data_IF_591910954530
#
_entry.id   IF_591910954530
#
_cell.length_a   1.000
_cell.length_b   1.000
_cell.length_c   1.000
_cell.angle_alpha   90.00
_cell.angle_beta   90.00
_cell.angle_gamma   90.00
#
_symmetry.space_group_name_H-M   'P 1'
#
loop_
_entity.id
_entity.type
_entity.pdbx_description
1 polymer ?
#
# COMPACT_ATOMS: atom_id res chain seq x y z
N UNK A 1 -36.74 -19.35 36.78
CA UNK A 1 -36.37 -18.42 35.48
C UNK A 1 -34.55 -18.88 35.47
N UNK A 2 -34.19 -19.81 35.04
CA UNK A 2 -32.85 -20.25 35.52
C UNK A 2 -31.70 -19.08 34.05
N UNK A 3 -31.42 -18.18 34.78
CA UNK A 3 -30.09 -17.17 33.97
C UNK A 3 -29.13 -18.20 33.22
N UNK A 4 -29.16 -18.91 31.82
CA UNK A 4 -28.27 -19.20 31.08
C UNK A 4 -26.84 -18.43 30.99
N UNK A 5 -26.20 -18.50 31.84
CA UNK A 5 -24.35 -17.62 31.72
C UNK A 5 -23.97 -19.00 30.82
N UNK A 6 -23.71 -17.71 29.67
CA UNK A 6 -22.89 -18.25 28.56
C UNK A 6 -21.63 -18.30 28.83
N UNK A 7 -20.96 -19.61 29.64
CA UNK A 7 -19.73 -19.55 29.73
C UNK A 7 -18.82 -20.59 28.73
N UNK A 8 -18.79 -19.07 27.69
CA UNK A 8 -17.95 -19.90 26.42
C UNK A 8 -17.24 -20.14 27.14
N UNK A 9 -16.54 -22.05 27.26
CA UNK A 9 -14.98 -22.44 27.58
C UNK A 9 -14.20 -21.10 26.98
N UNK A 10 -13.39 -21.06 27.92
CA UNK A 10 -12.30 -19.39 27.56
C UNK A 10 -11.23 -20.18 26.50
N UNK A 11 -10.74 -21.33 26.27
CA UNK A 11 -10.29 -21.71 25.15
C UNK A 11 -11.36 -21.66 23.53
N UNK A 12 -12.26 -21.30 23.67
CA UNK A 12 -13.71 -21.79 22.27
C UNK A 12 -13.65 -20.20 22.25
N UNK A 13 -13.45 -19.32 23.18
CA UNK A 13 -13.33 -17.98 22.92
C UNK A 13 -11.73 -17.37 22.70
N UNK A 14 -10.63 -18.19 22.99
CA UNK A 14 -9.48 -17.97 22.25
C UNK A 14 -9.34 -18.33 20.53
N UNK A 15 -9.93 -19.26 20.30
CA UNK A 15 -10.12 -20.09 18.90
C UNK A 15 -10.55 -19.39 17.99
N UNK A 16 -11.97 -18.37 18.44
CA UNK A 16 -12.32 -17.30 17.74
C UNK A 16 -11.85 -15.89 17.60
N UNK A 17 -11.24 -15.74 18.78
CA UNK A 17 -10.25 -14.54 18.32
C UNK A 17 -8.97 -14.98 17.37
N UNK A 18 -8.40 -16.05 17.44
CA UNK A 18 -7.47 -16.16 16.09
C UNK A 18 -7.81 -16.14 15.25
N UNK A 19 -9.24 -17.35 14.49
CA UNK A 19 -9.66 -17.04 13.39
C UNK A 19 -10.14 -15.57 12.81
N UNK A 20 -10.59 -14.51 13.82
CA UNK A 20 -10.71 -13.45 13.38
C UNK A 20 -9.51 -12.45 12.94
N UNK A 21 -8.36 -12.93 14.07
CA UNK A 21 -6.89 -12.38 13.38
C UNK A 21 -6.42 -13.14 11.93
N UNK A 22 -6.45 -14.36 11.64
CA UNK A 22 -6.75 -14.48 10.58
C UNK A 22 -7.14 -14.01 9.24
N UNK A 23 -8.71 -13.97 9.35
CA UNK A 23 -9.57 -13.37 8.62
C UNK A 23 -9.34 -11.75 8.12
N UNK A 24 -8.71 -11.08 9.69
CA UNK A 24 -8.32 -9.46 9.37
C UNK A 24 -6.85 -9.87 8.50
N UNK A 25 -5.58 -10.28 8.72
CA UNK A 25 -4.39 -10.77 7.80
C UNK A 25 -4.67 -10.74 6.79
N UNK A 26 -5.74 -11.89 6.09
CA UNK A 26 -6.12 -11.97 4.67
C UNK A 26 -6.44 -11.10 3.92
N UNK A 27 -7.45 -10.16 4.69
CA UNK A 27 -8.25 -8.84 4.24
C UNK A 27 -7.20 -7.60 3.95
N UNK A 28 -6.35 -7.57 5.03
CA UNK A 28 -5.68 -6.90 4.87
C UNK A 28 -4.15 -7.02 3.60
N UNK A 29 -3.99 -8.38 3.87
CA UNK A 29 -3.43 -8.65 2.23
C UNK A 29 -3.84 -8.50 1.00
N UNK A 30 -5.22 -8.59 0.91
CA UNK A 30 -6.25 -8.46 -0.23
C UNK A 30 -6.11 -6.91 -0.55
N UNK A 31 -6.59 -6.23 0.66
CA UNK A 31 -5.99 -4.44 0.29
C UNK A 31 -5.08 -4.26 -0.38
N UNK A 32 -4.05 -4.64 0.08
CA UNK A 32 -2.60 -4.00 0.33
C UNK A 32 -2.30 -4.12 -1.39
N UNK A 33 -2.29 -5.66 -1.92
CA UNK A 33 -2.35 -6.26 -2.91
C UNK A 33 -2.86 -5.08 -4.00
N UNK A 34 -4.82 -4.75 -4.15
CA UNK A 34 -5.46 -3.96 -4.59
C UNK A 34 -4.50 -2.74 -4.88
N UNK A 35 -3.78 -1.88 -3.55
CA UNK A 35 -3.62 -0.90 -3.57
C UNK A 35 -2.30 -1.20 -4.60
N UNK A 36 -1.68 -2.08 -4.54
CA UNK A 36 -0.18 -1.58 -5.20
C UNK A 36 -0.49 -1.77 -6.76
N UNK A 37 -1.56 -2.78 -7.02
CA UNK A 37 -1.81 -2.60 -8.38
C UNK A 37 -2.32 -1.52 -9.07
N UNK A 38 -3.59 -0.52 -8.10
CA UNK A 38 -3.84 0.35 -8.22
C UNK A 38 -3.05 1.98 -8.81
N UNK A 39 -2.07 1.59 -7.29
CA UNK A 39 -1.10 2.42 -7.62
C UNK A 39 -0.01 2.53 -8.81
N UNK A 40 -0.04 1.14 -9.40
CA UNK A 40 0.70 1.11 -10.47
C UNK A 40 0.26 1.78 -11.94
N UNK A 41 -1.06 1.46 -12.23
CA UNK A 41 -1.91 1.87 -13.07
C UNK A 41 -1.90 3.89 -12.92
N UNK A 42 -2.23 3.95 -11.20
CA UNK A 42 -2.14 5.51 -11.37
C UNK A 42 -1.14 6.14 -11.84
N UNK A 43 0.33 5.90 -11.26
CA UNK A 43 1.72 5.94 -11.53
C UNK A 43 1.53 5.87 -13.43
N UNK A 44 1.69 4.85 -14.31
CA UNK A 44 1.51 4.53 -15.49
C UNK A 44 0.83 5.54 -16.32
N UNK A 45 -0.67 6.14 -16.19
CA UNK A 45 -1.13 6.88 -16.65
C UNK A 45 -1.14 8.58 -16.41
N UNK A 46 -0.73 8.46 -14.91
CA UNK A 46 -0.59 10.32 -14.43
C UNK A 46 0.94 10.34 -15.04
N UNK A 47 1.60 9.75 -15.62
CA UNK A 47 3.10 10.27 -16.33
C UNK A 47 3.18 10.98 -17.28
N UNK A 48 2.27 11.95 -17.97
CA UNK A 48 2.41 12.83 -19.00
C UNK A 48 1.69 13.90 -18.54
N UNK A 49 0.71 14.03 -17.46
CA UNK A 49 -0.12 15.19 -17.22
C UNK A 49 0.21 15.48 -16.27
N UNK A 50 0.81 15.38 -15.39
CA UNK A 50 1.59 15.06 -13.54
C UNK A 50 0.27 14.68 -12.50
N UNK A 51 0.85 14.26 -11.56
CA UNK A 51 -0.04 13.68 -10.47
C UNK A 51 0.10 14.37 -9.20
N UNK A 52 -0.83 13.37 -8.36
CA UNK A 52 -0.64 14.08 -7.11
C UNK A 52 0.58 14.01 -6.08
N UNK A 53 1.76 13.01 -6.58
CA UNK A 53 3.52 13.38 -6.20
C UNK A 53 3.86 14.42 -6.40
N UNK A 54 3.92 14.67 -7.76
CA UNK A 54 4.97 15.89 -8.89
C UNK A 54 4.34 17.00 -8.91
N UNK A 55 2.87 17.30 -8.94
CA UNK A 55 2.13 17.94 -9.14
C UNK A 55 1.85 18.11 -10.57
N UNK A 56 0.58 19.26 -10.94
CA UNK A 56 0.02 19.21 -11.88
C UNK A 56 0.65 20.17 -13.18
N UNK A 57 1.92 21.28 -13.11
CA UNK A 57 2.39 21.86 -13.26
C UNK A 57 2.38 21.19 -14.52
N UNK A 58 2.69 20.04 -14.93
CA UNK A 58 2.96 19.18 -16.47
C UNK A 58 1.51 19.70 -17.18
N UNK A 59 1.16 19.67 -17.07
CA UNK A 59 -0.64 19.69 -17.38
C UNK A 59 -1.05 21.11 -17.84
N UNK A 60 -0.77 21.98 -17.23
CA UNK A 60 -0.72 23.90 -16.87
C UNK A 60 -0.19 24.33 -18.03
N UNK A 61 1.49 23.44 -18.17
CA UNK A 61 2.32 23.55 -18.79
C UNK A 61 2.07 23.54 -20.54
N UNK A 62 1.34 22.21 -20.87
CA UNK A 62 0.83 21.46 -21.70
C UNK A 62 -0.27 22.31 -22.48
N UNK A 63 -1.62 23.11 -21.57
CA UNK A 63 -2.19 23.88 -22.16
C UNK A 63 -1.83 25.23 -22.51
N UNK A 64 -0.48 25.67 -22.21
CA UNK A 64 -0.33 27.20 -22.39
C UNK A 64 0.68 26.84 -23.04
N UNK A 65 1.10 25.58 -23.77
CA UNK A 65 2.21 25.51 -25.10
C UNK A 65 3.74 26.19 -24.82
N UNK A 66 3.85 26.45 -23.38
CA UNK A 66 4.95 27.00 -22.86
C UNK A 66 5.84 25.06 -22.37
N UNK A 67 6.07 24.58 -23.14
CA UNK A 67 6.73 23.06 -22.90
C UNK A 67 8.17 22.96 -22.25
N UNK A 68 8.26 23.23 -20.87
CA UNK A 68 9.22 22.85 -20.41
C UNK A 68 8.78 21.40 -19.74
N UNK A 69 8.84 20.31 -20.98
CA UNK A 69 8.62 18.87 -20.72
C UNK A 69 10.01 18.70 -19.49
N UNK A 70 9.74 18.90 -18.43
CA UNK A 70 10.62 17.63 -17.65
C UNK A 70 10.86 16.47 -18.26
N UNK A 71 11.70 15.64 -18.35
CA UNK A 71 11.31 14.57 -19.40
C UNK A 71 10.81 13.20 -18.37
N UNK A 72 9.60 12.48 -18.57
CA UNK A 72 9.33 11.47 -17.83
C UNK A 72 10.28 10.50 -17.20
N UNK A 73 10.42 10.94 -15.78
CA UNK A 73 11.33 10.02 -15.05
C UNK A 73 10.90 8.91 -14.96
N UNK A 74 11.71 7.53 -15.24
CA UNK A 74 11.15 6.24 -14.95
C UNK A 74 10.42 6.03 -13.34
N UNK A 75 9.29 5.25 -13.08
CA UNK A 75 8.77 5.05 -12.11
C UNK A 75 9.49 4.51 -10.90
N UNK A 76 10.21 4.78 -10.09
CA UNK A 76 10.95 4.76 -9.08
C UNK A 76 9.99 3.77 -7.84
N UNK A 77 10.91 2.68 -7.04
CA UNK A 77 9.86 2.07 -6.07
C UNK A 77 8.95 3.32 -5.24
N UNK A 78 10.17 4.25 -4.91
CA UNK A 78 9.79 5.47 -4.03
C UNK A 78 9.04 6.13 -4.01
N UNK A 79 8.32 6.45 -5.19
CA UNK A 79 6.97 7.05 -5.79
C UNK A 79 5.85 6.13 -5.20
N UNK A 80 6.21 4.85 -4.45
CA UNK A 80 5.22 4.34 -4.69
C UNK A 80 4.33 4.58 -2.82
N UNK A 81 4.18 5.91 -2.89
CA UNK A 81 3.74 6.28 -1.17
C UNK A 81 2.91 5.53 -0.56
N UNK A 82 1.67 4.89 -1.14
CA UNK A 82 0.87 4.14 -0.94
C UNK A 82 1.02 3.01 -0.58
N UNK A 83 1.80 2.22 -1.09
CA UNK A 83 1.92 1.18 -0.67
C UNK A 83 3.40 1.12 0.08
N UNK A 84 3.74 2.15 0.41
CA UNK A 84 5.20 2.69 1.35
C UNK A 84 4.29 3.07 2.87
N UNK A 85 2.68 3.45 2.78
CA UNK A 85 2.34 3.87 3.53
C UNK A 85 1.79 2.68 5.14
N UNK A 86 2.04 1.45 4.32
CA UNK A 86 1.56 -0.14 5.01
C UNK A 86 3.25 -0.76 5.48
N UNK A 87 3.46 -0.58 6.68
CA UNK A 87 5.06 -1.26 7.15
C UNK A 87 5.03 -3.09 6.24
N UNK A 88 3.65 -3.68 6.01
CA UNK A 88 3.27 -5.08 5.75
C UNK A 88 3.35 -5.16 4.41
N UNK A 89 3.29 -3.77 3.40
CA UNK A 89 3.42 -4.47 2.57
C UNK A 89 4.47 -4.44 1.58
N UNK A 90 3.76 -5.61 0.24
CA UNK A 90 4.86 -6.24 -0.59
C UNK A 90 6.24 -5.49 -0.94
N UNK A 91 6.02 -3.85 -0.82
CA UNK A 91 7.15 -3.12 -1.43
C UNK A 91 7.80 -2.46 -0.43
N UNK A 92 7.22 -2.92 0.81
CA UNK A 92 8.23 -2.40 2.18
C UNK A 92 9.07 -3.77 2.50
N UNK A 93 8.34 -4.81 2.61
CA UNK A 93 8.89 -6.22 2.90
C UNK A 93 10.48 -5.90 1.86
N UNK A 94 10.12 -6.27 0.53
CA UNK A 94 11.31 -5.85 -0.36
C UNK A 94 12.55 -4.87 0.12
N UNK A 95 12.32 -3.68 0.42
CA UNK A 95 12.82 -2.83 0.68
C UNK A 95 13.54 -2.55 2.04
N UNK A 96 12.86 -2.84 2.86
CA UNK A 96 13.47 -3.14 4.33
C UNK A 96 14.66 -4.83 4.15
N UNK A 97 14.16 -5.69 3.28
CA UNK A 97 14.87 -6.71 3.36
C UNK A 97 16.10 -6.40 2.76
N UNK A 98 16.11 -5.65 1.78
CA UNK A 98 17.24 -4.55 1.42
C UNK A 98 18.15 -3.84 2.43
N UNK A 99 17.19 -3.02 3.34
CA UNK A 99 17.90 -2.19 4.46
C UNK A 99 18.79 -3.11 5.16
N UNK A 100 17.98 -4.28 5.56
CA UNK A 100 18.66 -5.34 6.48
C UNK A 100 20.27 -6.24 6.19
N UNK A 101 20.25 -5.97 4.46
CA UNK A 101 20.68 -6.32 3.86
C UNK A 101 22.05 -5.84 3.81
N UNK A 102 21.63 -4.68 3.49
CA UNK A 102 22.93 -4.00 4.25
C UNK A 102 23.38 -3.42 5.40
N UNK A 103 22.64 -3.75 6.30
CA UNK A 103 23.22 -4.19 7.80
C UNK A 103 23.63 -5.44 8.66
N UNK A 104 23.49 -6.21 7.44
CA UNK A 104 24.40 -7.86 7.48
C UNK A 104 25.39 -7.80 6.69
N UNK A 105 26.63 -7.55 7.07
CA UNK A 105 27.97 -7.74 6.97
C UNK A 105 28.73 -6.72 5.11
#
# INVERSE_FOLDING_TARGET
MSGQRVTSKPHQTLNLLNVRQDQLLEELRTVEKQLYDLETTYLHDSSQCGNVLKGFEGFLSSIKGSGNLKRPRKFQPEDRLFSLSSVTSPVVIYSNSSVIRSVAF
#
